data_IF_869547988583
#
_entry.id   IF_869547988583
#
_cell.length_a   1.000
_cell.length_b   1.000
_cell.length_c   1.000
_cell.angle_alpha   90.00
_cell.angle_beta   90.00
_cell.angle_gamma   90.00
#
_symmetry.space_group_name_H-M   'P 1'
#
loop_
_entity.id
_entity.type
_entity.pdbx_description
1 polymer ?
#
# COMPACT_ATOMS: atom_id res chain seq x y z
N UNK A 1 16.41 0.84 17.46
CA UNK A 1 16.05 -0.01 16.37
C UNK A 1 17.14 0.62 15.41
N UNK A 2 18.42 0.34 14.73
CA UNK A 2 19.11 1.04 13.58
C UNK A 2 18.37 1.35 11.95
N UNK A 3 18.97 2.35 11.77
CA UNK A 3 18.58 2.85 10.33
C UNK A 3 18.19 1.72 9.47
N UNK A 4 19.42 0.47 9.55
CA UNK A 4 19.42 -0.96 8.89
C UNK A 4 18.01 -1.58 9.08
N UNK A 5 18.21 -1.69 10.10
CA UNK A 5 17.26 -2.36 10.82
C UNK A 5 15.77 -2.03 10.36
N UNK A 6 15.35 -0.96 10.13
CA UNK A 6 14.22 0.24 9.22
C UNK A 6 14.34 -0.37 7.79
N UNK A 7 15.13 0.00 6.90
CA UNK A 7 15.20 -0.65 5.45
C UNK A 7 14.98 -1.73 5.64
N UNK A 8 15.54 -2.66 6.37
CA UNK A 8 15.29 -4.26 5.99
C UNK A 8 13.91 -4.58 6.16
N UNK A 9 13.10 -4.24 7.08
CA UNK A 9 11.29 -4.44 7.31
C UNK A 9 10.54 -3.83 5.99
N UNK A 10 11.03 -2.99 5.34
CA UNK A 10 10.20 -2.13 4.84
C UNK A 10 10.18 -2.82 3.11
N UNK A 11 12.04 -3.43 3.29
CA UNK A 11 11.76 -4.32 1.72
C UNK A 11 11.27 -5.67 1.84
N UNK A 12 10.11 -5.87 2.97
CA UNK A 12 9.67 -7.00 3.29
C UNK A 12 8.16 -7.33 2.79
N UNK A 13 7.46 -5.85 2.84
CA UNK A 13 6.49 -5.51 2.03
C UNK A 13 6.09 -5.79 0.75
N UNK A 14 5.74 -6.29 0.22
CA UNK A 14 5.74 -6.65 -1.53
C UNK A 14 5.04 -5.73 -2.35
N UNK A 15 5.22 -5.53 -3.37
CA UNK A 15 4.39 -4.78 -3.89
C UNK A 15 3.02 -5.06 -4.59
N UNK A 16 1.92 -3.69 -3.98
CA UNK A 16 0.75 -4.45 -4.41
C UNK A 16 0.34 -5.25 -5.92
N UNK A 17 -0.39 -6.15 -6.31
CA UNK A 17 -1.18 -6.10 -6.63
C UNK A 17 -2.73 -6.88 -7.25
N UNK A 18 -3.28 -7.25 -8.26
CA UNK A 18 -4.42 -7.63 -8.43
C UNK A 18 -4.94 -9.10 -7.29
N UNK A 19 -3.76 -9.77 -7.14
CA UNK A 19 -4.16 -11.27 -6.53
C UNK A 19 -3.04 -11.35 -4.94
N UNK A 20 -2.57 -10.79 -4.71
CA UNK A 20 -1.82 -10.52 -3.20
C UNK A 20 -2.08 -9.66 -2.07
N UNK A 21 -3.39 -9.29 -2.28
CA UNK A 21 -3.77 -8.04 -1.61
C UNK A 21 -3.95 -8.54 -0.22
N UNK A 22 -4.42 -9.95 0.05
CA UNK A 22 -4.63 -10.24 1.27
C UNK A 22 -3.33 -10.28 2.05
N UNK A 23 -2.34 -11.48 1.51
CA UNK A 23 -0.78 -11.15 2.20
C UNK A 23 -0.08 -9.97 2.09
N UNK A 24 0.02 -9.31 1.29
CA UNK A 24 0.21 -7.59 1.04
C UNK A 24 -0.24 -6.97 2.59
N UNK A 25 -1.70 -6.89 2.99
CA UNK A 25 -2.14 -6.40 4.20
C UNK A 25 -1.47 -6.77 5.33
N UNK A 26 -1.20 -8.30 5.28
CA UNK A 26 -0.88 -9.18 6.40
C UNK A 26 0.35 -8.61 6.52
N UNK A 27 1.59 -8.68 5.23
CA UNK A 27 2.84 -8.75 5.73
C UNK A 27 2.95 -6.59 6.45
N UNK A 28 2.17 -5.86 5.93
CA UNK A 28 1.82 -4.51 6.07
C UNK A 28 1.92 -4.60 8.16
N UNK A 29 0.80 -4.94 7.89
CA UNK A 29 0.37 -5.22 9.58
C UNK A 29 1.70 -5.62 10.01
N UNK A 30 2.07 -7.16 10.19
CA UNK A 30 2.92 -7.53 11.17
C UNK A 30 4.06 -6.32 11.39
N UNK A 31 4.94 -5.82 9.91
CA UNK A 31 5.90 -4.49 9.83
C UNK A 31 5.95 -3.56 10.95
N UNK A 32 4.34 -3.39 10.66
CA UNK A 32 3.92 -2.32 11.14
C UNK A 32 3.74 -1.93 12.71
N UNK A 33 3.48 -3.36 13.35
CA UNK A 33 2.87 -3.92 14.82
C UNK A 33 4.88 -3.93 15.33
N UNK A 34 5.95 -4.86 14.63
CA UNK A 34 7.08 -4.74 15.36
C UNK A 34 8.03 -3.59 15.08
N UNK A 35 7.40 -2.66 14.47
CA UNK A 35 7.81 -1.30 14.39
C UNK A 35 7.57 -0.16 15.48
N UNK A 36 6.68 -0.60 16.01
CA UNK A 36 5.06 0.24 17.05
C UNK A 36 4.76 1.54 16.18
N UNK A 37 4.75 1.27 14.69
CA UNK A 37 3.65 2.06 13.76
C UNK A 37 2.11 1.50 13.71
N UNK A 38 2.03 0.60 14.00
CA UNK A 38 0.31 0.35 14.06
C UNK A 38 -0.60 0.78 14.47
N UNK A 39 -0.50 2.09 15.50
CA UNK A 39 -1.05 3.06 16.60
C UNK A 39 -2.06 3.66 15.49
N UNK A 40 -1.93 4.47 14.72
CA UNK A 40 -2.75 4.85 13.20
C UNK A 40 -4.00 4.12 12.70
N UNK A 41 -3.49 2.30 12.66
CA UNK A 41 -4.48 1.67 12.68
C UNK A 41 -5.33 1.32 13.63
N UNK A 42 -5.07 1.25 14.61
CA UNK A 42 -5.60 0.78 15.78
C UNK A 42 -6.66 1.82 16.07
N UNK A 43 -5.91 2.47 16.65
CA UNK A 43 -6.80 4.30 17.17
C UNK A 43 -7.43 5.25 16.24
N UNK A 44 -8.41 5.46 16.49
CA UNK A 44 -9.16 6.87 15.76
C UNK A 44 -7.91 7.95 15.88
N UNK A 45 -8.01 8.91 15.18
CA UNK A 45 -7.27 10.32 15.37
C UNK A 45 -7.61 11.18 16.37
N UNK A 46 -6.49 11.07 17.85
CA UNK A 46 -6.87 11.99 18.95
C UNK A 46 -7.43 13.51 18.61
N UNK A 47 -8.19 13.69 19.71
CA UNK A 47 -8.78 15.07 19.50
C UNK A 47 -7.74 16.42 19.27
N UNK A 48 -7.72 17.20 18.53
CA UNK A 48 -7.47 18.41 18.63
C UNK A 48 -7.11 18.93 19.82
N UNK A 49 -5.99 19.01 19.93
CA UNK A 49 -5.18 20.20 21.05
C UNK A 49 -5.48 21.39 21.04
N UNK A 50 -6.52 21.54 22.44
CA UNK A 50 -6.36 23.11 23.16
C UNK A 50 -5.30 23.49 23.23
N UNK A 51 -4.89 25.09 24.18
CA UNK A 51 -4.43 25.51 24.87
C UNK A 51 -4.70 24.99 26.81
N UNK A 52 -5.28 24.03 27.01
CA UNK A 52 -5.38 23.22 27.81
C UNK A 52 -5.12 21.92 28.00
N UNK A 53 -4.12 21.88 26.91
CA UNK A 53 -4.08 20.62 26.92
C UNK A 53 -2.99 20.05 27.94
N UNK A 54 -2.39 18.72 28.30
CA UNK A 54 -2.09 17.74 28.95
C UNK A 54 -0.20 17.68 27.90
N UNK A 55 0.63 17.58 28.41
CA UNK A 55 2.14 17.32 28.28
C UNK A 55 1.63 15.42 27.74
N UNK A 56 1.02 14.72 28.33
CA UNK A 56 0.48 13.73 28.28
C UNK A 56 -0.30 13.67 26.88
N UNK A 57 -1.10 14.23 26.82
CA UNK A 57 -2.34 14.44 25.29
C UNK A 57 -1.62 14.95 24.71
N UNK A 58 -0.91 15.86 24.08
CA UNK A 58 0.56 16.61 23.70
C UNK A 58 1.30 15.30 22.65
N UNK A 59 1.79 14.41 23.54
CA UNK A 59 2.87 13.40 23.78
C UNK A 59 2.04 12.49 22.81
N UNK A 60 0.80 11.96 23.04
CA UNK A 60 -0.38 10.83 22.63
C UNK A 60 -0.45 11.46 21.01
N UNK A 61 -0.53 12.45 20.91
CA UNK A 61 -1.46 13.39 19.53
C UNK A 61 0.40 12.70 18.37
N UNK A 62 1.41 13.33 19.10
CA UNK A 62 2.35 13.39 18.04
C UNK A 62 3.07 12.06 18.02
N UNK A 63 2.98 10.69 18.77
CA UNK A 63 3.31 9.68 18.39
C UNK A 63 2.15 8.94 17.51
N UNK A 64 0.85 9.36 17.46
CA UNK A 64 -0.50 9.03 16.34
C UNK A 64 0.09 9.82 15.01
N UNK A 65 0.44 10.88 14.80
CA UNK A 65 0.44 11.64 13.61
C UNK A 65 1.79 11.04 13.58
N UNK A 66 3.10 10.31 13.57
CA UNK A 66 4.22 9.97 13.23
C UNK A 66 3.87 8.76 12.88
N UNK A 67 3.09 7.76 13.54
CA UNK A 67 2.77 6.64 13.32
C UNK A 67 1.98 6.78 12.09
N UNK A 68 0.86 7.59 11.74
CA UNK A 68 -0.15 7.86 10.58
C UNK A 68 1.13 8.48 9.35
N UNK A 69 1.56 9.75 9.52
CA UNK A 69 3.01 9.44 8.43
C UNK A 69 3.49 8.60 7.87
N UNK A 70 4.53 7.81 8.94
CA UNK A 70 5.31 6.79 8.53
C UNK A 70 4.49 5.71 7.58
N UNK A 71 2.90 5.42 8.01
CA UNK A 71 2.20 4.30 7.46
C UNK A 71 2.44 4.68 6.01
N UNK A 72 1.34 6.02 6.21
CA UNK A 72 1.35 6.61 4.93
C UNK A 72 2.44 5.80 3.45
N UNK A 73 3.42 6.86 4.10
CA UNK A 73 4.56 6.66 3.60
C UNK A 73 5.17 5.18 2.31
N UNK A 74 4.68 4.28 3.90
CA UNK A 74 5.15 3.03 3.16
C UNK A 74 4.11 2.01 2.20
N UNK A 75 2.86 2.37 2.69
CA UNK A 75 1.98 1.64 2.06
C UNK A 75 1.87 2.37 0.54
N UNK A 76 2.31 4.07 0.14
CA UNK A 76 2.73 4.87 -1.02
C UNK A 76 4.10 4.65 -1.67
N UNK A 77 4.96 3.79 -1.07
CA UNK A 77 6.01 2.80 -1.25
C UNK A 77 5.93 1.49 -2.04
N UNK A 78 4.66 1.20 -1.32
CA UNK A 78 4.64 -0.63 -2.03
C UNK A 78 3.40 -0.62 -2.83
N UNK A 79 2.92 0.48 -3.09
CA UNK A 79 2.05 1.22 -4.16
C UNK A 79 2.83 0.55 -5.79
N UNK A 80 2.55 0.46 -6.85
CA UNK A 80 3.27 0.62 -8.35
C UNK A 80 3.09 2.13 -8.60
N UNK A 81 4.02 2.52 -9.26
CA UNK A 81 3.74 3.94 -9.80
C UNK A 81 2.48 4.05 -10.70
N UNK A 82 1.80 3.36 -11.97
CA UNK A 82 1.05 3.68 -12.39
C UNK A 82 -0.75 3.53 -11.25
N UNK A 83 -0.54 3.04 -10.38
CA UNK A 83 -1.83 3.54 -9.37
C UNK A 83 -1.66 4.12 -8.67
N UNK A 84 -0.30 4.77 -8.00
CA UNK A 84 -0.03 5.57 -7.41
C UNK A 84 -1.27 7.13 -7.28
N UNK A 85 -1.41 7.53 -8.71
CA UNK A 85 -2.21 8.50 -9.18
C UNK A 85 -2.73 9.46 -8.34
N UNK A 86 -4.16 9.97 -8.15
CA UNK A 86 -5.15 10.58 -7.45
C UNK A 86 -5.21 10.28 -5.98
N UNK A 87 -4.53 9.06 -5.67
CA UNK A 87 -4.91 8.67 -4.15
C UNK A 87 -3.99 8.86 -3.47
N UNK A 88 -2.31 9.35 -3.85
CA UNK A 88 -1.75 10.05 -2.54
C UNK A 88 -1.76 11.13 -2.53
N UNK A 89 -2.42 11.78 -3.29
CA UNK A 89 -2.62 13.44 -2.92
C UNK A 89 -3.80 13.80 -2.28
N UNK A 90 -5.19 12.94 -1.93
CA UNK A 90 -6.19 13.23 -1.05
C UNK A 90 -6.46 12.67 0.09
N UNK A 91 -5.61 11.31 0.08
CA UNK A 91 -5.77 10.56 1.80
C UNK A 91 -4.78 10.94 2.80
N UNK A 92 -4.50 11.51 3.72
CA UNK A 92 -4.01 11.89 4.87
C UNK A 92 -3.71 10.89 5.71
N UNK A 93 -4.46 10.33 5.99
CA UNK A 93 -5.19 9.25 7.24
C UNK A 93 -4.71 8.01 6.89
N UNK A 94 -3.90 7.52 7.47
CA UNK A 94 -3.47 5.51 7.27
C UNK A 94 -4.48 4.89 6.80
N UNK A 95 -5.70 5.50 7.94
CA UNK A 95 -6.64 4.09 8.35
C UNK A 95 -7.60 4.21 6.60
N UNK A 96 -8.16 5.40 6.23
CA UNK A 96 -9.30 6.12 4.67
C UNK A 96 -8.06 5.52 3.42
N UNK A 97 -6.64 6.05 4.01
CA UNK A 97 -5.88 5.12 2.51
C UNK A 97 -5.91 3.25 2.51
N UNK A 98 -5.77 2.84 3.76
CA UNK A 98 -5.88 1.25 3.51
C UNK A 98 -7.51 0.89 3.35
N UNK A 99 -8.46 1.75 4.07
CA UNK A 99 -9.58 1.14 3.24
C UNK A 99 -9.71 1.46 1.78
N UNK A 100 -9.48 2.69 1.32
CA UNK A 100 -9.42 3.04 -0.17
C UNK A 100 -8.55 1.78 -1.05
N UNK A 101 -7.66 1.70 -0.41
CA UNK A 101 -7.13 0.14 -1.28
C UNK A 101 -7.85 -0.95 -1.37
N UNK A 102 -8.44 -1.29 -0.03
CA UNK A 102 -9.07 -2.47 0.70
C UNK A 102 -10.34 -2.45 -0.48
N UNK A 103 -11.10 -1.34 -1.00
CA UNK A 103 -11.83 -1.16 -1.73
C UNK A 103 -11.65 -1.45 -3.22
N UNK A 104 -10.65 -0.80 -3.19
CA UNK A 104 -10.16 -1.36 -5.16
C UNK A 104 -9.78 -2.59 -5.20
N UNK A 105 -9.14 -3.65 -4.38
CA UNK A 105 -8.60 -4.63 -4.62
C UNK A 105 -9.59 -5.66 -4.13
N UNK A 106 -10.56 -5.62 -3.31
CA UNK A 106 -11.83 -6.41 -3.04
C UNK A 106 -12.68 -6.38 -3.81
N UNK A 107 -12.97 -5.58 -4.76
CA UNK A 107 -14.14 -5.12 -5.73
C UNK A 107 -13.36 -5.98 -6.70
N UNK A 108 -12.35 -5.82 -7.18
CA UNK A 108 -11.56 -6.30 -8.55
C UNK A 108 -11.32 -7.47 -8.13
N UNK A 109 -12.29 -9.05 -7.55
CA UNK A 109 -12.22 -10.27 -7.38
C UNK A 109 -12.92 -10.56 -8.84
N UNK A 110 -12.25 -10.84 -10.11
CA UNK A 110 -12.93 -11.23 -11.07
C UNK A 110 -14.18 -12.32 -10.79
N UNK A 111 -15.41 -11.96 -10.94
CA UNK A 111 -16.47 -12.55 -11.99
C UNK A 111 -15.74 -12.14 -13.61
N UNK A 112 -14.84 -13.07 -14.06
CA UNK A 112 -14.60 -12.73 -15.36
C UNK A 112 -15.22 -11.76 -16.34
N UNK A 113 -15.15 -10.80 -16.49
CA UNK A 113 -15.46 -9.23 -17.02
C UNK A 113 -14.95 -7.68 -16.74
N UNK A 114 -13.76 -7.74 -16.18
CA UNK A 114 -13.66 -6.96 -15.85
C UNK A 114 -12.76 -5.45 -15.82
N UNK A 115 -11.94 -6.11 -16.56
CA UNK A 115 -10.44 -4.84 -17.09
C UNK A 115 -10.45 -3.84 -17.84
N UNK A 116 -11.67 -3.32 -18.53
CA UNK A 116 -11.59 -2.26 -19.48
C UNK A 116 -12.65 -1.55 -18.84
N UNK A 117 -14.04 -1.38 -17.88
CA UNK A 117 -13.91 -0.57 -17.07
C UNK A 117 -13.19 -0.12 -15.81
N UNK A 118 -12.19 -0.68 -15.62
CA UNK A 118 -11.06 -0.01 -14.47
C UNK A 118 -10.47 0.95 -15.35
N UNK A 119 -10.10 1.27 -16.63
CA UNK A 119 -9.29 2.15 -17.36
C UNK A 119 -10.42 3.35 -17.46
N UNK A 120 -11.81 3.37 -17.96
CA UNK A 120 -12.80 4.46 -17.89
C UNK A 120 -12.77 4.84 -16.25
N UNK A 121 -12.71 4.20 -15.49
CA UNK A 121 -13.34 5.10 -14.29
C UNK A 121 -12.36 5.84 -13.39
N UNK A 122 -11.28 6.05 -14.15
CA UNK A 122 -9.90 6.77 -13.81
C UNK A 122 -9.14 7.19 -15.09
N UNK A 123 -9.76 8.03 -16.00
CA UNK A 123 -10.17 8.85 -16.85
C UNK A 123 -8.65 8.08 -17.79
N UNK A 124 -8.53 6.92 -18.08
CA UNK A 124 -7.50 6.43 -18.29
C UNK A 124 -7.97 6.49 -20.57
N UNK A 125 -7.98 7.41 -21.35
CA UNK A 125 -8.03 7.70 -22.87
C UNK A 125 -7.01 7.34 -23.16
N UNK A 126 -6.54 5.94 -23.65
CA UNK A 126 -5.46 5.45 -23.81
C UNK A 126 -5.75 3.81 -24.19
N UNK A 127 -7.55 3.03 -24.19
CA UNK A 127 -7.68 1.52 -24.53
C UNK A 127 -6.68 0.69 -25.25
N UNK A 128 -6.50 1.19 -26.61
CA UNK A 128 -5.89 0.59 -27.41
C UNK A 128 -4.31 0.24 -27.04
N UNK A 129 -3.97 0.58 -25.81
CA UNK A 129 -2.12 0.41 -25.83
C UNK A 129 -1.97 -0.40 -25.14
N UNK A 130 -3.02 -0.74 -24.02
CA UNK A 130 -3.01 -1.47 -22.64
C UNK A 130 -2.23 -3.25 -23.07
N UNK A 131 -2.60 -3.85 -24.10
CA UNK A 131 -2.49 -5.37 -24.45
C UNK A 131 -0.48 -5.40 -24.41
N UNK A 132 0.11 -4.31 -25.03
CA UNK A 132 1.10 -3.97 -25.33
C UNK A 132 1.89 -4.35 -24.35
N UNK A 133 2.02 -3.76 -22.96
CA UNK A 133 2.01 -3.54 -21.39
C UNK A 133 2.17 -5.06 -20.72
N UNK A 134 0.99 -5.61 -21.09
CA UNK A 134 0.95 -7.05 -20.25
C UNK A 134 1.97 -8.11 -20.55
N UNK A 135 2.45 -8.18 -22.11
CA UNK A 135 3.06 -9.44 -22.60
C UNK A 135 4.91 -9.12 -23.07
N UNK A 136 5.46 -8.26 -22.63
CA UNK A 136 6.49 -7.93 -22.69
C UNK A 136 7.40 -8.22 -21.83
N UNK A 137 7.17 -8.49 -20.40
CA UNK A 137 8.14 -9.14 -19.39
C UNK A 137 7.98 -10.74 -18.81
N UNK A 138 7.93 -11.95 -19.93
CA UNK A 138 8.17 -12.81 -19.89
C UNK A 138 8.88 -13.60 -21.16
N UNK A 139 9.57 -13.03 -21.49
CA UNK A 139 10.04 -13.67 -22.83
C UNK A 139 11.74 -14.26 -22.99
N UNK A 140 12.76 -13.65 -22.13
CA UNK A 140 13.77 -13.73 -21.98
C UNK A 140 14.57 -14.23 -20.38
N UNK A 141 13.95 -15.38 -19.90
CA UNK A 141 14.95 -16.70 -19.19
C UNK A 141 14.93 -17.97 -20.12
N UNK A 142 16.35 -17.94 -20.58
CA UNK A 142 16.79 -19.55 -21.28
C UNK A 142 16.62 -20.19 -19.90
N UNK A 143 15.64 -21.38 -20.53
CA UNK A 143 15.21 -22.18 -19.71
C UNK A 143 16.53 -23.30 -20.06
N UNK A 144 17.35 -23.21 -18.82
CA UNK A 144 18.75 -24.39 -18.71
C UNK A 144 17.89 -25.69 -18.39
N UNK A 145 18.15 -26.34 -19.22
CA UNK A 145 18.03 -28.02 -19.21
C UNK A 145 18.30 -28.57 -18.26
N UNK A 146 17.35 -29.23 -17.52
CA UNK A 146 18.10 -30.58 -16.66
C UNK A 146 17.61 -31.70 -17.04
N UNK A 147 18.54 -32.41 -17.50
CA UNK A 147 18.78 -33.71 -18.01
C UNK A 147 18.24 -34.68 -16.89
N UNK A 148 17.46 -34.99 -16.94
CA UNK A 148 16.76 -36.23 -15.95
C UNK A 148 17.20 -37.72 -16.68
N UNK A 149 18.04 -38.36 -16.17
CA UNK A 149 18.81 -40.31 -16.35
C UNK A 149 19.35 -39.79 -17.57
#
# INVERSE_FOLDING_TARGET
MTPANITANFNTIPMINSSNFKSWKENLEIVLGVMDLDLTLREDSPHALTDKSTSEQNREKERWEKSNCMCVMIMKKSIPEPFRGTISETLTKAKDFLEHIEKRFVKNVPLKRGNARFFEDVGFVGGDKVKDIIEEEYDDIPMGTIDIV
#
